data_IF_255041528564
#
_entry.id   IF_255041528564
#
_cell.length_a   1.000
_cell.length_b   1.000
_cell.length_c   1.000
_cell.angle_alpha   90.00
_cell.angle_beta   90.00
_cell.angle_gamma   90.00
#
_symmetry.space_group_name_H-M   'P 1'
#
loop_
_entity.id
_entity.type
_entity.pdbx_description
1 polymer ?
#
# COMPACT_ATOMS: atom_id res chain seq x y z
N UNK A 1 -20.41 4.99 -3.99
CA UNK A 1 -19.48 5.91 -3.20
C UNK A 1 -18.27 6.70 -4.68
N UNK A 2 -18.41 8.01 -4.53
CA UNK A 2 -18.12 8.68 -5.68
C UNK A 2 -16.39 8.82 -5.13
N UNK A 3 -15.36 8.22 -5.43
CA UNK A 3 -14.01 8.42 -5.21
C UNK A 3 -13.71 10.07 -4.76
N UNK A 4 -12.66 10.55 -3.74
CA UNK A 4 -13.35 12.35 -3.56
C UNK A 4 -11.65 12.15 -2.61
N UNK A 5 -10.83 13.47 -3.39
CA UNK A 5 -9.85 14.01 -2.39
C UNK A 5 -10.44 15.57 -2.14
N UNK A 6 -11.69 15.80 -2.38
CA UNK A 6 -11.71 17.10 -1.77
C UNK A 6 -13.30 17.60 -0.91
N UNK A 7 -14.08 16.23 -0.75
CA UNK A 7 -15.28 16.45 -0.38
C UNK A 7 -15.25 16.46 1.32
N UNK A 8 -14.17 16.10 1.71
CA UNK A 8 -13.48 15.94 2.78
C UNK A 8 -12.08 16.15 3.50
N UNK A 9 -11.06 16.91 4.11
CA UNK A 9 -9.64 16.92 3.96
C UNK A 9 -9.11 15.49 4.45
N UNK A 10 -8.32 15.00 3.85
CA UNK A 10 -7.69 13.58 3.89
C UNK A 10 -7.18 13.82 5.07
N UNK A 11 -6.47 12.94 5.93
CA UNK A 11 -5.81 12.40 7.12
C UNK A 11 -4.63 12.20 7.35
N UNK A 12 -3.81 12.65 8.18
CA UNK A 12 -2.18 12.05 7.81
C UNK A 12 -2.42 10.39 8.69
N UNK A 13 -1.65 9.59 8.51
CA UNK A 13 -1.47 8.21 8.52
C UNK A 13 -0.16 8.34 8.56
N UNK A 14 0.25 7.47 9.93
CA UNK A 14 1.42 7.12 10.02
C UNK A 14 1.83 8.58 11.27
N UNK A 15 3.36 7.50 12.00
CA UNK A 15 4.08 8.92 12.66
C UNK A 15 4.78 9.80 12.24
N UNK A 16 5.02 9.45 10.62
CA UNK A 16 6.42 10.30 10.19
C UNK A 16 5.96 11.10 8.88
N UNK A 17 4.41 11.48 9.32
CA UNK A 17 3.86 12.41 8.21
C UNK A 17 3.79 12.32 6.73
N UNK A 18 4.24 11.48 6.06
CA UNK A 18 4.44 11.15 4.62
C UNK A 18 3.53 10.81 3.98
N UNK A 19 2.03 10.53 4.73
CA UNK A 19 1.30 9.66 3.95
C UNK A 19 -0.13 10.28 4.19
N UNK A 20 -1.32 10.89 3.60
CA UNK A 20 -2.31 11.06 3.66
C UNK A 20 -2.90 9.87 2.80
N UNK A 21 -4.52 9.63 3.80
CA UNK A 21 -5.28 8.99 3.06
C UNK A 21 -6.41 9.70 3.37
N UNK A 22 -7.35 9.59 2.05
CA UNK A 22 -8.80 10.34 1.88
C UNK A 22 -9.55 9.59 3.16
N UNK A 23 -11.08 10.45 3.24
CA UNK A 23 -12.26 10.52 4.11
C UNK A 23 -12.63 8.96 3.52
N UNK A 24 -12.94 9.01 2.24
CA UNK A 24 -13.25 7.54 1.71
C UNK A 24 -12.42 6.55 2.14
N UNK A 25 -11.08 6.33 2.32
CA UNK A 25 -10.04 5.51 2.57
C UNK A 25 -9.29 5.12 1.15
N UNK A 26 -10.71 5.59 0.01
CA UNK A 26 -10.03 4.74 -0.93
C UNK A 26 -8.61 4.88 -1.57
N UNK A 27 -8.37 6.09 -1.56
CA UNK A 27 -6.75 6.77 -1.79
C UNK A 27 -5.65 7.22 -0.75
N UNK A 28 -4.50 6.75 -1.22
CA UNK A 28 -3.26 7.75 -0.32
C UNK A 28 -2.59 8.32 -0.98
N UNK A 29 -2.35 9.83 -0.92
CA UNK A 29 -1.32 10.44 -1.19
C UNK A 29 -0.11 10.50 -0.27
N UNK A 30 0.96 10.42 -1.00
CA UNK A 30 2.26 10.29 -0.84
C UNK A 30 3.12 11.73 -1.26
N UNK A 31 3.33 12.24 0.11
CA UNK A 31 4.86 13.67 -0.27
C UNK A 31 5.87 12.63 -0.27
N UNK A 32 6.27 13.48 -1.67
CA UNK A 32 7.90 13.01 -2.49
C UNK A 32 8.83 14.29 -1.90
N UNK A 33 9.96 13.78 -2.23
CA UNK A 33 11.35 14.48 -2.28
C UNK A 33 11.52 14.84 -3.92
N UNK A 34 12.31 16.10 -4.06
CA UNK A 34 12.92 16.02 -4.89
C UNK A 34 13.63 14.95 -5.99
N UNK A 35 14.18 14.13 -5.10
CA UNK A 35 14.75 12.84 -5.69
C UNK A 35 13.67 11.45 -6.23
N UNK A 36 12.46 12.04 -5.36
CA UNK A 36 11.54 10.80 -5.72
C UNK A 36 10.48 10.94 -7.44
N UNK A 37 10.49 12.47 -7.23
CA UNK A 37 10.00 12.64 -8.08
C UNK A 37 10.64 12.84 -9.12
N UNK A 38 11.76 12.37 -9.77
CA UNK A 38 13.01 12.53 -10.56
C UNK A 38 12.34 10.95 -10.76
N UNK A 39 12.66 9.98 -10.09
CA UNK A 39 12.33 8.85 -9.91
C UNK A 39 11.23 8.10 -10.30
N UNK A 40 9.87 8.98 -10.34
CA UNK A 40 9.09 8.49 -10.62
C UNK A 40 8.88 8.21 -12.16
N UNK A 41 9.56 10.19 -12.62
CA UNK A 41 9.01 10.24 -13.94
C UNK A 41 10.20 9.30 -15.27
N UNK A 42 11.49 8.89 -14.64
CA UNK A 42 11.97 7.86 -14.93
C UNK A 42 11.46 6.54 -15.11
N UNK A 43 10.64 6.04 -13.91
CA UNK A 43 9.34 4.90 -14.27
C UNK A 43 8.63 5.00 -14.90
N UNK A 44 7.98 6.58 -14.83
CA UNK A 44 6.63 6.26 -15.50
C UNK A 44 6.14 5.63 -16.73
N UNK A 45 7.40 5.61 -17.75
CA UNK A 45 6.81 5.41 -19.24
C UNK A 45 6.80 3.32 -19.59
N UNK A 46 8.01 3.00 -18.52
CA UNK A 46 8.33 1.58 -18.47
C UNK A 46 6.63 1.02 -17.50
N UNK A 47 6.33 2.14 -16.58
CA UNK A 47 5.13 1.99 -15.60
C UNK A 47 4.12 1.44 -16.69
N UNK A 48 3.64 2.65 -17.37
CA UNK A 48 2.56 2.44 -18.36
C UNK A 48 2.14 1.62 -19.22
N UNK A 49 3.57 1.52 -19.70
CA UNK A 49 3.40 0.23 -20.35
C UNK A 49 3.07 -1.18 -20.05
N UNK A 50 3.97 -1.36 -18.87
CA UNK A 50 3.74 -2.61 -17.93
C UNK A 50 2.50 -3.04 -17.78
N UNK A 51 1.18 -2.00 -17.15
CA UNK A 51 0.38 -1.65 -16.67
C UNK A 51 -0.72 -1.75 -18.32
N UNK A 52 -0.11 -1.33 -18.97
CA UNK A 52 -1.16 -2.11 -20.28
C UNK A 52 -0.77 -3.30 -20.59
N UNK A 53 0.08 -3.88 -20.77
CA UNK A 53 0.56 -5.58 -20.96
C UNK A 53 -0.33 -6.48 -20.20
N UNK A 54 -0.26 -5.92 -19.01
CA UNK A 54 -1.00 -6.59 -17.66
C UNK A 54 -2.26 -6.23 -17.58
N UNK A 55 -3.33 -5.72 -18.34
CA UNK A 55 -4.41 -5.19 -18.17
C UNK A 55 -4.93 -4.77 -16.84
N UNK A 56 -3.94 -3.96 -16.29
CA UNK A 56 -3.86 -3.79 -15.01
C UNK A 56 -4.08 -4.40 -13.60
N UNK A 57 -3.95 -6.00 -14.20
CA UNK A 57 -3.74 -6.85 -13.17
C UNK A 57 -2.26 -7.23 -12.69
N UNK A 58 -1.75 -6.14 -11.82
CA UNK A 58 -0.37 -5.79 -11.03
C UNK A 58 -0.89 -6.02 -9.27
N UNK A 59 0.37 -5.94 -8.78
CA UNK A 59 0.42 -6.30 -7.25
C UNK A 59 1.14 -4.81 -7.03
N UNK A 60 1.89 -3.59 -8.27
CA UNK A 60 2.57 -2.87 -8.15
C UNK A 60 1.61 -1.16 -7.49
N UNK A 61 1.80 0.01 -6.97
CA UNK A 61 1.14 0.90 -6.57
C UNK A 61 0.42 0.96 -7.52
N UNK A 62 -0.79 1.46 -8.03
CA UNK A 62 -1.54 1.99 -8.89
C UNK A 62 -1.78 3.58 -9.22
N UNK A 63 -0.85 3.90 -9.33
CA UNK A 63 -0.38 5.75 -9.42
C UNK A 63 -1.90 6.72 -10.37
N UNK A 64 -2.20 7.39 -9.63
CA UNK A 64 -3.49 8.06 -10.20
C UNK A 64 -3.44 9.34 -10.84
N UNK A 65 -1.81 10.18 -10.05
CA UNK A 65 -1.87 11.25 -10.05
C UNK A 65 -0.56 12.01 -9.49
N UNK A 66 0.17 12.70 -9.83
CA UNK A 66 1.37 12.95 -9.55
C UNK A 66 1.03 14.85 -9.80
N UNK A 67 1.08 15.90 -8.13
CA UNK A 67 0.74 16.97 -8.38
C UNK A 67 2.05 17.90 -7.70
N UNK A 68 2.34 18.93 -8.18
CA UNK A 68 2.83 20.03 -7.21
C UNK A 68 2.08 21.07 -6.48
N UNK A 69 2.32 21.06 -5.53
CA UNK A 69 1.24 22.40 -4.59
C UNK A 69 2.83 23.27 -3.93
N UNK A 70 2.11 24.40 -4.17
CA UNK A 70 2.88 25.22 -3.54
C UNK A 70 1.99 26.31 -2.66
N UNK A 71 2.30 26.65 -1.69
CA UNK A 71 1.52 27.51 -0.65
C UNK A 71 2.87 28.75 0.23
N UNK A 72 3.08 29.20 -0.05
CA UNK A 72 3.99 30.87 1.12
C UNK A 72 5.07 30.66 0.12
N UNK A 73 5.53 30.37 -1.13
CA UNK A 73 6.96 29.51 -1.45
C UNK A 73 7.16 28.12 -1.04
N UNK A 74 6.85 27.50 -0.51
CA UNK A 74 7.03 26.09 -0.19
C UNK A 74 6.21 25.63 -0.85
N UNK A 75 7.19 24.30 -1.79
CA UNK A 75 6.30 23.10 -2.68
C UNK A 75 6.82 22.19 -2.20
N UNK A 76 5.45 21.46 -2.21
CA UNK A 76 5.13 19.70 -2.08
C UNK A 76 4.95 19.28 -3.24
N UNK A 77 5.15 17.95 -2.95
CA UNK A 77 4.90 16.81 -4.44
C UNK A 77 3.84 15.71 -3.77
N UNK A 78 2.78 15.70 -4.54
CA UNK A 78 2.09 14.76 -3.73
C UNK A 78 1.78 13.71 -4.75
N UNK A 79 2.11 12.29 -4.37
CA UNK A 79 1.78 11.02 -5.80
C UNK A 79 0.42 10.37 -5.08
N UNK A 80 -0.82 10.60 -5.49
CA UNK A 80 -2.05 9.74 -5.23
C UNK A 80 -2.25 8.18 -5.92
N UNK A 81 -2.54 7.91 -4.88
CA UNK A 81 -2.13 6.48 -5.25
C UNK A 81 -3.52 5.64 -4.97
N UNK A 82 -4.28 4.68 -5.54
CA UNK A 82 -5.42 3.58 -4.84
C UNK A 82 -4.39 3.44 -3.51
N UNK A 83 -5.58 2.91 -2.78
CA UNK A 83 -5.15 2.05 -1.02
C UNK A 83 -5.23 0.70 -1.35
N UNK A 84 -4.08 0.34 -0.88
CA UNK A 84 -4.00 -1.10 -0.61
C UNK A 84 -4.85 -1.88 -0.14
N UNK A 85 -5.33 -0.97 1.26
CA UNK A 85 -6.60 -1.68 2.04
C UNK A 85 -8.37 -1.01 1.60
N UNK A 86 -8.78 -1.70 2.04
CA UNK A 86 -10.27 -1.68 1.71
C UNK A 86 -10.70 -0.43 2.70
N UNK A 87 -11.60 0.23 2.04
CA UNK A 87 -12.09 1.51 2.72
C UNK A 87 -13.28 0.42 3.38
N UNK A 88 -13.66 -0.67 3.59
CA UNK A 88 -15.23 -0.95 4.30
C UNK A 88 -14.30 -2.00 5.10
N UNK A 89 -13.65 -2.86 4.83
CA UNK A 89 -13.00 -3.86 5.56
C UNK A 89 -11.65 -3.74 6.81
N UNK A 90 -11.82 -3.41 8.05
CA UNK A 90 -10.73 -2.73 8.81
C UNK A 90 -9.44 -3.78 9.07
N UNK A 91 -8.65 -3.35 9.03
CA UNK A 91 -7.64 -3.86 9.16
C UNK A 91 -7.03 -4.26 10.55
N UNK A 92 -6.69 -5.61 11.06
CA UNK A 92 -6.65 -6.02 12.04
C UNK A 92 -5.45 -6.53 12.56
N UNK A 93 -4.12 -6.60 11.06
CA UNK A 93 -3.09 -6.93 11.28
C UNK A 93 -2.42 -6.37 10.20
N UNK A 94 -1.25 -6.20 10.34
CA UNK A 94 -0.16 -5.57 9.17
C UNK A 94 1.26 -5.97 9.37
N UNK A 95 1.64 -6.03 8.16
CA UNK A 95 3.22 -6.49 8.00
C UNK A 95 3.48 -5.99 6.54
N UNK A 96 4.81 -5.51 7.02
CA UNK A 96 5.70 -5.01 5.96
C UNK A 96 6.75 -5.97 5.82
N UNK A 97 6.80 -6.71 4.24
CA UNK A 97 7.33 -8.09 4.33
C UNK A 97 8.37 -7.68 3.01
N UNK A 98 9.92 -8.47 3.42
CA UNK A 98 10.92 -7.95 2.02
C UNK A 98 11.36 -9.74 1.85
N UNK A 99 11.25 -10.87 2.62
CA UNK A 99 12.01 -11.67 2.65
C UNK A 99 13.28 -11.43 3.24
N UNK A 100 13.91 -10.87 4.27
CA UNK A 100 14.73 -10.82 5.01
C UNK A 100 14.72 -10.89 6.44
N UNK A 101 15.63 -11.39 7.47
CA UNK A 101 15.67 -10.94 8.35
C UNK A 101 16.65 -10.15 9.41
N UNK A 102 17.50 -9.44 8.65
CA UNK A 102 18.15 -8.76 9.44
C UNK A 102 17.52 -7.36 9.39
N UNK A 103 17.52 -6.52 10.67
CA UNK A 103 16.45 -5.14 11.38
C UNK A 103 15.03 -4.87 10.46
N UNK A 104 14.72 -6.37 10.68
CA UNK A 104 13.48 -7.08 9.92
C UNK A 104 12.20 -7.36 11.46
N UNK A 105 12.30 -6.57 11.78
CA UNK A 105 11.58 -6.62 13.51
C UNK A 105 11.23 -5.34 13.88
N UNK A 106 9.81 -5.07 14.32
CA UNK A 106 9.14 -4.10 14.69
C UNK A 106 10.42 -2.93 15.46
N UNK A 107 9.80 -1.74 15.57
CA UNK A 107 10.75 -0.98 16.75
C UNK A 107 9.50 -1.28 18.16
N UNK A 108 9.77 -1.43 19.66
CA UNK A 108 8.76 -1.16 20.71
C UNK A 108 7.84 -0.12 20.30
N UNK A 109 8.68 1.23 20.29
CA UNK A 109 7.42 2.05 19.36
C UNK A 109 6.23 2.32 18.89
N UNK A 110 6.72 1.03 17.78
CA UNK A 110 5.98 0.95 16.65
C UNK A 110 4.64 -0.33 17.46
N UNK A 111 5.63 -1.14 18.08
CA UNK A 111 4.44 -2.47 18.41
C UNK A 111 3.70 -1.90 19.52
N UNK A 112 3.65 -0.69 20.39
CA UNK A 112 2.79 -0.31 21.38
C UNK A 112 1.60 0.83 20.45
N UNK A 113 1.52 0.64 18.88
CA UNK A 113 0.02 1.25 18.28
C UNK A 113 -0.79 0.05 18.37
N UNK A 114 -2.15 0.71 18.28
CA UNK A 114 -3.36 0.28 17.93
C UNK A 114 -3.21 -0.98 16.72
N UNK A 115 -2.53 -0.20 15.70
CA UNK A 115 -2.34 -1.18 14.62
C UNK A 115 -1.14 -0.85 14.19
N UNK A 116 -0.01 -2.08 14.80
CA UNK A 116 1.44 -2.32 14.39
C UNK A 116 1.81 -2.38 12.81
N UNK A 117 2.15 -1.68 12.82
CA UNK A 117 3.25 -2.40 11.23
C UNK A 117 4.26 -3.53 11.65
N UNK A 118 3.90 -4.59 11.80
CA UNK A 118 4.93 -5.51 11.91
C UNK A 118 5.91 -6.00 11.11
N UNK A 119 7.34 -7.07 11.12
CA UNK A 119 7.96 -6.96 9.87
C UNK A 119 8.19 -8.50 9.45
N UNK A 120 9.11 -8.73 9.16
CA UNK A 120 9.45 -10.27 9.08
C UNK A 120 10.06 -10.85 9.93
N UNK A 121 10.71 -11.16 11.23
CA UNK A 121 10.75 -11.33 12.21
C UNK A 121 9.52 -11.67 12.82
N UNK A 122 8.68 -10.39 13.17
CA UNK A 122 7.85 -10.49 14.37
C UNK A 122 6.36 -11.75 13.33
N UNK A 123 6.58 -11.44 11.85
CA UNK A 123 5.83 -12.56 11.51
C UNK A 123 5.59 -14.02 11.48
N UNK A 124 7.29 -14.26 11.62
CA UNK A 124 7.65 -15.63 11.83
C UNK A 124 7.54 -15.69 13.48
N UNK A 125 8.00 -15.18 14.05
CA UNK A 125 7.88 -15.23 15.98
C UNK A 125 6.37 -15.69 16.21
N UNK A 126 5.25 -14.69 15.69
CA UNK A 126 3.78 -15.07 15.85
C UNK A 126 3.32 -16.48 15.22
N UNK A 127 4.13 -17.16 14.24
CA UNK A 127 4.05 -18.09 13.45
C UNK A 127 2.64 -17.87 12.53
N UNK A 128 2.47 -16.95 11.92
CA UNK A 128 1.21 -16.09 11.40
C UNK A 128 1.23 -16.81 9.98
N UNK A 129 0.14 -17.52 9.22
CA UNK A 129 0.15 -17.71 8.26
C UNK A 129 -1.02 -17.00 7.34
N UNK A 130 -0.83 -17.28 5.76
CA UNK A 130 -1.87 -16.76 4.77
C UNK A 130 -2.31 -17.74 4.41
N UNK A 131 -4.07 -17.64 4.51
CA UNK A 131 -4.62 -19.41 4.20
C UNK A 131 -5.43 -18.94 3.11
N UNK A 132 -4.73 -19.15 1.82
CA UNK A 132 -5.81 -19.06 0.17
C UNK A 132 -5.89 -20.13 -0.51
N UNK A 133 -6.95 -20.37 -1.31
CA UNK A 133 -7.13 -21.12 -1.92
C UNK A 133 -6.02 -21.62 -3.00
N UNK A 134 -5.22 -22.80 -3.59
CA UNK A 134 -4.48 -22.92 -4.55
C UNK A 134 -4.31 -22.48 -5.46
N UNK A 135 -5.86 -22.24 -6.20
CA UNK A 135 -5.95 -21.31 -7.69
C UNK A 135 -5.75 -19.79 -7.35
N UNK A 136 -6.11 -18.87 -5.92
CA UNK A 136 -5.70 -17.51 -5.94
C UNK A 136 -4.39 -17.82 -5.15
N UNK A 137 -3.54 -18.80 -5.01
CA UNK A 137 -2.44 -18.71 -4.37
C UNK A 137 -1.38 -18.84 -5.62
N UNK A 138 -1.68 -19.73 -6.75
CA UNK A 138 -0.94 -19.79 -7.84
C UNK A 138 -1.07 -18.14 -8.40
N UNK A 139 -2.08 -17.44 -9.11
CA UNK A 139 -2.56 -16.87 -9.71
C UNK A 139 -1.88 -15.11 -9.16
N UNK A 140 -1.74 -15.26 -7.73
CA UNK A 140 -1.01 -14.00 -6.93
C UNK A 140 0.58 -14.76 -7.27
N UNK A 141 1.15 -15.90 -6.66
CA UNK A 141 1.92 -16.17 -7.12
C UNK A 141 3.01 -15.63 -8.21
N UNK A 142 1.96 -16.00 -9.55
CA UNK A 142 2.08 -15.51 -10.98
C UNK A 142 2.75 -14.30 -11.03
N UNK A 143 1.14 -13.30 -10.54
CA UNK A 143 1.04 -11.71 -10.39
C UNK A 143 2.70 -11.38 -10.19
N UNK A 144 3.10 -11.71 -8.51
CA UNK A 144 4.15 -11.26 -7.88
C UNK A 144 5.26 -11.27 -8.62
N UNK A 145 5.83 -12.76 -9.35
CA UNK A 145 6.71 -13.25 -10.08
C UNK A 145 7.18 -12.37 -11.09
N UNK A 146 5.88 -11.86 -12.01
CA UNK A 146 6.01 -10.69 -12.90
C UNK A 146 6.20 -9.62 -12.31
N UNK A 147 5.85 -8.83 -11.74
CA UNK A 147 5.53 -7.93 -10.93
C UNK A 147 7.40 -7.67 -10.61
N UNK A 148 7.30 -8.54 -9.74
CA UNK A 148 8.96 -8.67 -9.25
C UNK A 148 10.52 -8.44 -10.35
N UNK A 149 9.98 -9.19 -11.57
CA UNK A 149 10.63 -9.26 -12.53
C UNK A 149 10.59 -7.60 -13.49
N UNK A 150 10.24 -7.22 -13.26
CA UNK A 150 9.62 -5.40 -13.84
C UNK A 150 10.71 -4.67 -13.07
N UNK A 151 9.85 -5.14 -11.63
CA UNK A 151 11.06 -4.03 -10.67
C UNK A 151 12.20 -4.47 -11.12
N UNK A 152 13.10 -5.75 -11.11
CA UNK A 152 14.65 -5.94 -11.25
C UNK A 152 14.72 -5.23 -12.15
N UNK A 153 14.59 -5.20 -13.73
CA UNK A 153 14.70 -5.31 -14.66
C UNK A 153 15.19 -3.16 -14.44
N UNK A 154 14.22 -2.48 -13.94
CA UNK A 154 14.51 -1.31 -13.69
C UNK A 154 15.63 -0.88 -12.34
N UNK A 155 16.04 -2.25 -12.11
CA UNK A 155 16.73 -1.71 -10.49
C UNK A 155 16.63 -1.46 -9.38
N UNK A 156 15.28 -1.63 -9.55
CA UNK A 156 14.18 -1.20 -8.34
C UNK A 156 14.37 -1.52 -7.45
N UNK A 157 14.91 -1.45 -5.87
CA UNK A 157 15.04 -2.48 -4.85
C UNK A 157 14.55 -1.92 -3.52
N UNK A 158 14.67 -2.62 -2.73
CA UNK A 158 14.02 -1.90 -1.34
C UNK A 158 12.48 -2.31 -1.23
N UNK A 159 12.24 -2.60 -1.96
CA UNK A 159 10.67 -2.48 -1.98
C UNK A 159 9.87 -3.83 -1.07
N UNK A 160 8.24 -3.12 -0.76
CA UNK A 160 8.12 -4.59 0.49
C UNK A 160 7.13 -4.45 -0.08
N UNK A 161 6.45 -6.12 0.21
CA UNK A 161 5.33 -6.73 0.54
C UNK A 161 3.97 -6.38 1.90
N UNK A 162 3.38 -5.59 1.12
CA UNK A 162 2.42 -4.90 2.35
C UNK A 162 1.25 -5.79 2.45
N UNK A 163 1.03 -6.69 3.96
CA UNK A 163 -0.08 -7.49 4.08
C UNK A 163 -1.19 -6.88 5.09
N UNK A 164 -2.42 -6.42 4.88
CA UNK A 164 -3.32 -6.44 5.76
C UNK A 164 -4.29 -7.49 6.00
N UNK A 165 -4.42 -7.96 7.05
CA UNK A 165 -5.46 -8.97 7.67
C UNK A 165 -6.87 -8.67 8.10
N UNK A 166 -7.62 -8.93 7.35
CA UNK A 166 -8.78 -8.40 7.74
C UNK A 166 -9.67 -9.86 8.59
N UNK A 167 -10.05 -10.07 9.96
CA UNK A 167 -10.71 -11.18 10.84
C UNK A 167 -12.10 -10.80 10.30
N UNK A 168 -13.19 -11.60 9.62
CA UNK A 168 -14.70 -11.64 9.53
C UNK A 168 -15.29 -11.87 11.04
N UNK A 169 -15.74 -10.96 11.07
CA UNK A 169 -17.07 -11.03 12.07
C UNK A 169 -15.98 -11.01 13.75
N UNK A 170 -14.77 -10.03 13.94
CA UNK A 170 -14.73 -9.71 15.11
C UNK A 170 -15.46 -8.48 15.36
N UNK A 171 -15.99 -8.46 16.61
CA UNK A 171 -16.23 -7.02 17.38
C UNK A 171 -15.20 -5.95 17.04
N UNK A 172 -15.92 -4.39 16.21
CA UNK A 172 -15.31 -3.62 16.01
C UNK A 172 -15.39 -3.26 17.47
N UNK A 173 -14.47 -2.19 18.10
CA UNK A 173 -15.41 -1.26 19.11
C UNK A 173 -15.86 -0.42 18.07
N UNK A 174 -16.83 0.47 18.88
CA UNK A 174 -17.70 1.53 17.94
C UNK A 174 -16.76 2.67 17.84
N UNK A 175 -16.87 2.86 16.69
CA UNK A 175 -15.50 4.41 16.49
C UNK A 175 -16.54 5.32 16.93
N UNK A 176 -16.48 6.00 17.92
CA UNK A 176 -17.27 7.20 18.43
C UNK A 176 -17.06 7.88 17.08
N UNK A 177 -18.57 8.20 16.04
CA UNK A 177 -18.67 9.23 15.46
C UNK A 177 -18.25 10.53 15.96
N UNK A 178 -17.36 11.16 15.91
CA UNK A 178 -17.25 12.72 16.33
C UNK A 178 -18.30 13.20 15.97
N UNK A 179 -19.69 14.01 16.76
CA UNK A 179 -20.74 14.20 16.32
C UNK A 179 -20.37 16.00 15.49
N UNK A 180 -20.70 15.90 14.91
CA UNK A 180 -20.16 17.38 14.53
C UNK A 180 -21.38 18.00 14.44
N UNK A 181 -21.07 19.07 16.11
CA UNK A 181 -22.10 20.19 16.47
C UNK A 181 -22.50 20.46 14.85
N UNK A 182 -23.77 20.72 14.92
CA UNK A 182 -24.72 20.96 13.77
C UNK A 182 -25.06 22.78 14.39
N UNK A 183 -24.03 23.65 14.20
CA UNK A 183 -24.08 25.10 14.51
C UNK A 183 -25.48 25.61 13.19
N UNK A 184 -26.33 26.14 13.87
CA UNK A 184 -27.14 26.13 12.77
C UNK A 184 -27.12 27.72 12.34
N UNK A 185 -28.12 27.77 10.85
CA UNK A 185 -27.67 28.63 9.78
C UNK A 185 -28.15 28.91 8.55
N UNK A 186 -29.87 29.10 8.66
CA UNK A 186 -30.75 28.75 7.47
C UNK A 186 -30.18 29.79 6.48
N UNK A 187 -30.29 29.59 5.33
CA UNK A 187 -31.00 30.48 4.14
C UNK A 187 -31.07 29.93 2.72
N UNK A 188 -32.28 29.55 2.13
CA UNK A 188 -32.52 28.50 0.90
C UNK A 188 -31.68 29.50 -0.49
N UNK A 189 -31.56 28.42 -1.93
CA UNK A 189 -31.33 29.10 -3.18
C UNK A 189 -31.21 27.74 -3.75
N UNK A 190 -31.77 27.77 -5.11
CA UNK A 190 -32.30 26.90 -5.93
C UNK A 190 -31.03 25.87 -6.60
N UNK A 191 -31.28 25.31 -7.00
CA UNK A 191 -30.13 23.79 -7.66
C UNK A 191 -29.69 24.64 -9.17
N UNK A 192 -28.59 25.26 -9.07
CA UNK A 192 -27.94 25.28 -10.18
C UNK A 192 -26.68 24.71 -10.73
N UNK A 193 -27.10 23.78 -11.59
CA UNK A 193 -26.25 22.94 -12.59
C UNK A 193 -24.91 23.56 -13.01
N UNK A 194 -23.50 22.82 -12.37
CA UNK A 194 -22.12 23.08 -13.64
C UNK A 194 -21.79 21.97 -12.93
N UNK A 195 -20.82 21.04 -14.40
CA UNK A 195 -19.69 20.66 -13.89
C UNK A 195 -19.74 19.37 -14.20
N UNK A 196 -20.65 18.50 -15.79
CA UNK A 196 -20.42 17.75 -15.83
C UNK A 196 -18.33 17.32 -16.08
N UNK A 197 -18.11 16.70 -15.21
CA UNK A 197 -16.89 16.19 -14.82
C UNK A 197 -17.09 14.89 -16.00
N UNK A 198 -16.02 14.26 -16.75
CA UNK A 198 -15.91 13.65 -17.22
C UNK A 198 -15.82 12.19 -16.78
N UNK A 199 -17.22 11.54 -17.21
CA UNK A 199 -17.53 9.98 -16.67
C UNK A 199 -16.67 9.01 -15.76
N UNK A 200 -16.37 9.54 -14.33
CA UNK A 200 -15.02 8.98 -13.63
C UNK A 200 -15.99 7.96 -13.10
N UNK A 201 -15.63 6.79 -13.16
CA UNK A 201 -15.95 5.81 -11.84
C UNK A 201 -17.45 5.49 -11.68
N UNK A 202 -18.12 6.34 -11.38
CA UNK A 202 -19.50 6.97 -11.30
C UNK A 202 -20.77 5.84 -11.44
N UNK A 203 -20.62 5.67 -12.68
CA UNK A 203 -21.62 4.57 -13.44
C UNK A 203 -21.31 3.16 -12.96
N UNK A 204 -20.14 2.26 -12.06
CA UNK A 204 -19.67 1.22 -11.57
C UNK A 204 -20.20 0.34 -10.55
N UNK A 205 -20.75 1.67 -9.62
CA UNK A 205 -21.38 1.71 -8.06
C UNK A 205 -22.10 1.43 -7.88
N UNK A 206 -23.50 1.20 -9.34
CA UNK A 206 -24.63 0.93 -9.05
C UNK A 206 -24.89 -0.99 -8.58
N UNK A 207 -23.88 -1.79 -8.88
CA UNK A 207 -24.15 -2.90 -8.30
C UNK A 207 -24.76 -3.07 -7.07
N UNK A 208 -26.22 -2.87 -6.67
CA UNK A 208 -27.20 -3.22 -5.78
C UNK A 208 -27.47 -4.12 -4.92
N UNK A 209 -26.21 -4.51 -4.61
CA UNK A 209 -26.15 -5.90 -3.68
C UNK A 209 -25.45 -5.44 -2.24
N UNK A 210 -26.20 -5.07 -1.05
CA UNK A 210 -25.35 -4.83 0.34
C UNK A 210 -24.53 -6.20 0.37
N UNK A 211 -23.23 -5.71 0.12
CA UNK A 211 -21.94 -6.53 0.77
C UNK A 211 -22.23 -7.19 1.96
N UNK A 212 -21.67 -8.58 2.27
CA UNK A 212 -22.50 -9.19 3.66
C UNK A 212 -20.99 -9.25 4.61
N UNK A 213 -20.73 -9.58 5.37
CA UNK A 213 -19.56 -9.76 6.35
C UNK A 213 -18.25 -10.57 5.66
N UNK A 214 -17.51 -9.74 4.86
CA UNK A 214 -15.92 -10.20 4.68
C UNK A 214 -16.16 -10.26 3.12
N UNK A 215 -17.27 -9.71 2.37
CA UNK A 215 -17.55 -9.34 0.81
C UNK A 215 -17.02 -7.95 0.40
N UNK A 216 -16.00 -7.70 -0.66
CA UNK A 216 -15.73 -6.97 -1.47
C UNK A 216 -15.38 -6.58 -2.52
N UNK A 217 -15.97 -5.87 -3.09
CA UNK A 217 -15.98 -5.30 -4.46
C UNK A 217 -14.52 -5.59 -5.42
N UNK A 218 -13.97 -6.78 -6.08
CA UNK A 218 -12.62 -6.92 -6.73
C UNK A 218 -12.34 -5.60 -7.81
N UNK A 219 -13.59 -4.73 -7.72
CA UNK A 219 -12.78 -3.53 -8.82
C UNK A 219 -12.44 -2.17 -8.22
N UNK A 220 -12.75 -2.17 -6.61
CA UNK A 220 -12.24 -1.37 -5.45
C UNK A 220 -11.29 -1.66 -4.87
N UNK A 221 -11.51 -2.81 -4.35
CA UNK A 221 -10.34 -3.49 -3.29
C UNK A 221 -9.69 -4.53 -4.07
N UNK A 222 -9.05 -3.66 -4.78
CA UNK A 222 -7.88 -4.82 -5.96
C UNK A 222 -7.20 -5.61 -5.53
N UNK A 223 -6.86 -5.23 -4.62
CA UNK A 223 -5.71 -6.20 -3.52
C UNK A 223 -6.07 -7.12 -2.74
N UNK A 224 -7.11 -7.04 -2.63
CA UNK A 224 -7.79 -8.47 -1.53
C UNK A 224 -7.91 -9.83 -2.53
N UNK A 225 -7.96 -10.70 -1.35
CA UNK A 225 -7.98 -12.14 -1.43
C UNK A 225 -8.60 -12.89 -0.29
N UNK A 226 -9.47 -13.37 -0.93
CA UNK A 226 -10.62 -14.18 0.46
C UNK A 226 -9.60 -15.59 0.75
N UNK A 227 -9.82 -15.51 1.86
CA UNK A 227 -9.08 -16.62 2.79
C UNK A 227 -9.82 -18.49 2.53
N UNK A 228 -9.30 -18.92 2.34
CA UNK A 228 -9.61 -20.30 1.99
C UNK A 228 -10.64 -20.67 3.10
N UNK A 229 -11.55 -21.65 3.00
CA UNK A 229 -12.93 -21.80 3.68
C UNK A 229 -12.27 -22.84 4.79
N UNK A 230 -10.68 -23.95 4.50
CA UNK A 230 -10.29 -24.70 5.39
C UNK A 230 -9.58 -23.83 7.02
N UNK A 231 -9.81 -22.61 6.34
CA UNK A 231 -8.43 -21.94 7.50
C UNK A 231 -9.36 -21.66 8.46
N UNK A 232 -8.27 -21.68 9.75
CA UNK A 232 -8.75 -21.74 10.99
C UNK A 232 -9.38 -20.28 11.25
N UNK A 233 -9.39 -19.33 10.42
CA UNK A 233 -10.13 -18.24 10.81
C UNK A 233 -10.57 -17.69 9.47
N UNK A 234 -11.74 -17.09 9.50
CA UNK A 234 -12.49 -16.67 8.40
C UNK A 234 -11.69 -14.88 7.97
N UNK A 235 -10.78 -14.64 6.89
CA UNK A 235 -10.12 -13.74 6.85
C UNK A 235 -10.38 -13.39 5.55
N UNK A 236 -10.11 -12.30 5.31
CA UNK A 236 -9.74 -11.45 3.88
C UNK A 236 -8.12 -10.64 4.02
N UNK A 237 -7.21 -11.20 3.03
CA UNK A 237 -6.23 -10.69 2.83
C UNK A 237 -5.79 -9.42 2.03
N UNK A 238 -5.48 -8.71 2.42
CA UNK A 238 -5.08 -7.21 0.96
C UNK A 238 -3.11 -7.17 1.14
N UNK A 239 -3.03 -7.54 -0.18
CA UNK A 239 -1.62 -7.96 -0.48
C UNK A 239 -1.27 -7.09 -1.34
N UNK A 240 -0.27 -6.01 -1.45
CA UNK A 240 0.31 -5.18 -2.57
C UNK A 240 1.64 -4.84 -2.20
N UNK A 241 2.53 -4.48 -3.48
CA UNK A 241 3.98 -4.00 -3.32
C UNK A 241 3.80 -2.58 -3.15
N UNK A 242 5.22 -2.39 -2.06
CA UNK A 242 5.07 -0.28 -1.95
C UNK A 242 6.35 0.07 -1.82
N UNK A 243 7.03 1.13 -1.78
CA UNK A 243 8.44 1.71 -2.04
C UNK A 243 9.04 1.26 -2.75
N UNK A 244 7.97 1.09 -4.56
CA UNK A 244 8.60 0.68 -5.75
C UNK A 244 9.52 1.86 -6.11
N UNK A 245 9.89 3.50 -5.96
CA UNK A 245 10.61 4.30 -6.11
C UNK A 245 11.98 4.39 -6.38
N UNK A 246 12.73 3.32 -5.30
CA UNK A 246 13.65 3.43 -4.66
C UNK A 246 14.78 3.04 -5.83
N UNK A 247 15.50 3.49 -6.27
CA UNK A 247 16.60 2.80 -7.72
C UNK A 247 18.03 2.66 -6.97
N UNK A 248 18.38 1.80 -7.55
CA UNK A 248 19.45 1.36 -7.22
C UNK A 248 20.74 2.48 -8.06
N UNK A 249 21.87 3.54 -7.25
CA UNK A 249 22.41 4.13 -7.96
C UNK A 249 23.75 3.94 -6.96
N UNK A 250 24.82 4.65 -7.26
CA UNK A 250 25.95 4.84 -7.48
C UNK A 250 26.03 4.83 -5.72
N UNK A 251 25.08 5.76 -5.05
CA UNK A 251 25.53 6.49 -3.79
C UNK A 251 25.06 4.93 -2.62
N UNK A 252 24.37 4.44 -3.52
CA UNK A 252 23.62 3.22 -2.61
C UNK A 252 24.85 1.40 -2.76
N UNK A 253 25.93 1.68 -3.76
CA UNK A 253 26.88 0.71 -3.74
C UNK A 253 27.91 1.12 -2.90
N UNK A 254 27.89 2.14 -2.17
CA UNK A 254 28.83 2.71 -0.86
C UNK A 254 28.13 2.39 0.77
N UNK A 255 26.67 2.44 0.06
CA UNK A 255 26.20 2.22 1.35
C UNK A 255 25.68 0.56 1.61
N UNK A 256 25.80 -0.06 0.50
CA UNK A 256 25.68 -1.58 0.80
C UNK A 256 27.07 -2.15 0.81
N UNK A 257 28.07 -1.70 0.32
CA UNK A 257 29.56 -1.66 0.76
C UNK A 257 29.99 -0.99 2.13
N UNK A 258 29.54 -0.36 2.78
CA UNK A 258 29.36 0.15 4.32
C UNK A 258 28.60 -0.58 5.19
N UNK A 259 27.75 -1.26 4.85
CA UNK A 259 26.79 -2.66 5.93
C UNK A 259 27.70 -4.01 5.61
N UNK A 260 28.46 -3.96 3.98
CA UNK A 260 29.35 -5.35 4.00
C UNK A 260 30.85 -4.92 4.94
N UNK A 261 31.59 -3.98 4.89
CA UNK A 261 32.64 -3.48 5.59
C UNK A 261 31.88 -3.83 7.10
N UNK A 262 30.97 -2.93 7.67
CA UNK A 262 30.42 -3.68 8.84
C UNK A 262 30.47 -4.72 9.52
N UNK A 263 29.88 -5.61 8.53
CA UNK A 263 29.67 -7.04 8.83
C UNK A 263 31.46 -7.82 8.87
N UNK A 264 32.39 -7.14 8.01
CA UNK A 264 33.96 -7.50 7.88
C UNK A 264 34.81 -7.21 9.62
N UNK A 265 34.12 -5.88 10.13
CA UNK A 265 34.88 -4.92 10.77
C UNK A 265 35.17 -6.16 12.11
N UNK A 266 33.98 -6.78 12.19
CA UNK A 266 34.50 -7.94 13.22
C UNK A 266 34.86 -9.33 12.73
N UNK A 267 36.12 -9.22 13.04
CA UNK A 267 36.88 -10.72 12.13
C UNK A 267 36.16 -11.46 12.29
N UNK A 268 35.98 -12.79 11.48
CA UNK A 268 36.75 -13.64 11.32
C UNK A 268 35.76 -13.98 10.11
N UNK A 269 36.88 -15.14 8.77
CA UNK A 269 36.08 -15.29 7.56
C UNK A 269 35.57 -15.76 7.02
N UNK A 270 34.73 -15.90 5.83
CA UNK A 270 33.78 -16.29 5.03
C UNK A 270 32.86 -15.50 4.09
N UNK A 271 33.51 -15.98 3.04
CA UNK A 271 32.81 -15.70 1.69
C UNK A 271 31.60 -14.60 0.99
N UNK A 272 32.14 -14.36 -0.09
CA UNK A 272 31.46 -12.98 -0.44
C UNK A 272 30.45 -13.48 -1.56
N UNK A 273 29.37 -12.28 -1.70
CA UNK A 273 27.39 -12.89 -2.11
C UNK A 273 27.56 -12.74 -3.35
N UNK A 274 28.67 -13.56 -4.03
CA UNK A 274 27.91 -14.25 -5.40
C UNK A 274 28.68 -15.19 -5.64
N UNK A 275 28.53 -16.58 -4.71
CA UNK A 275 29.36 -18.21 -5.10
C UNK A 275 27.99 -19.07 -4.63
N UNK A 276 27.02 -19.55 -5.16
CA UNK A 276 26.19 -20.30 -4.76
C UNK A 276 25.09 -19.54 -4.20
N UNK A 277 23.69 -19.61 -4.85
CA UNK A 277 23.22 -20.84 -4.78
C UNK A 277 21.76 -20.64 -6.24
N UNK A 278 22.09 -21.60 -6.51
CA UNK A 278 20.74 -22.97 -6.77
C UNK A 278 20.60 -23.71 -5.28
N UNK A 279 19.19 -23.55 -4.72
CA UNK A 279 19.17 -23.63 -3.25
C UNK A 279 18.10 -22.43 -2.48
#
# INVERSE_FOLDING_TARGET
>A
PQVSLTRTPPHWVGSDRRLLLSSDRTLVAKELSGEDVADVHGLLSHYHQYVVQCHGSTLLPRFLGMYRVSVDSEETYLLVMRNTFSHRLPVHRKYDLKGSLVSREASDKEKGKELPTLKDVDFLNRSEKVYVGQEDQRDFMEKLKRDVEFLVQLKIMDYSLLLGIHEVGREEPEEEELEEEEGGGDEGGPPGGYGTSPEGIGAFLNSHRPLGPGEFDPYVDVYALRGSEAAPRREVYFMGLIDVLTQYDARKKAAHAAKTVKLWGGGVGGVGPFGGVLG
#
